data_IF_110616280664
#
_entry.id   IF_110616280664
#
_cell.length_a   1.000
_cell.length_b   1.000
_cell.length_c   1.000
_cell.angle_alpha   90.00
_cell.angle_beta   90.00
_cell.angle_gamma   90.00
#
_symmetry.space_group_name_H-M   'P 1'
#
loop_
_entity.id
_entity.type
_entity.pdbx_description
1 polymer ?
#
# COMPACT_ATOMS: atom_id res chain seq x y z
N UNK A 1 2.62 -25.06 12.92
CA UNK A 1 2.17 -23.18 13.45
C UNK A 1 1.74 -22.46 12.80
N UNK A 2 1.82 -22.01 11.47
CA UNK A 2 1.51 -21.80 10.31
C UNK A 2 -0.06 -22.17 9.80
N UNK A 3 -0.19 -23.29 10.25
CA UNK A 3 -1.63 -23.67 9.72
C UNK A 3 -2.83 -23.66 10.55
N UNK A 4 -2.42 -23.03 11.75
CA UNK A 4 -3.29 -22.91 13.08
C UNK A 4 -3.81 -20.90 12.60
N UNK A 5 -2.75 -20.45 12.16
CA UNK A 5 -3.04 -18.88 11.49
C UNK A 5 -4.01 -18.89 10.39
N UNK A 6 -4.19 -19.88 9.60
CA UNK A 6 -5.10 -19.94 8.28
C UNK A 6 -6.44 -20.15 8.79
N UNK A 7 -6.13 -21.59 9.64
CA UNK A 7 -7.87 -21.68 10.10
C UNK A 7 -8.60 -20.56 11.36
N UNK A 8 -7.61 -19.53 11.80
CA UNK A 8 -8.41 -18.48 12.26
C UNK A 8 -8.57 -17.21 11.73
N UNK A 9 -7.91 -17.43 10.27
CA UNK A 9 -8.36 -15.90 9.34
C UNK A 9 -9.46 -16.13 8.64
N UNK A 10 -9.69 -17.34 8.48
CA UNK A 10 -10.85 -18.32 7.62
C UNK A 10 -12.50 -18.26 7.95
N UNK A 11 -12.26 -18.27 9.82
CA UNK A 11 -13.33 -18.55 10.14
C UNK A 11 -13.91 -16.85 10.55
N UNK A 12 -13.77 -15.99 9.66
CA UNK A 12 -14.23 -14.39 10.10
C UNK A 12 -14.30 -13.52 11.20
N UNK A 13 -13.26 -14.13 12.01
CA UNK A 13 -12.99 -13.48 14.19
C UNK A 13 -12.31 -12.09 13.91
N UNK A 14 -11.53 -12.28 12.72
CA UNK A 14 -10.26 -11.47 12.59
C UNK A 14 -10.80 -10.08 12.65
N UNK A 15 -12.16 -9.16 13.51
CA UNK A 15 -12.49 -8.00 12.85
C UNK A 15 -11.53 -7.34 13.71
N UNK A 16 -11.00 -6.38 12.75
CA UNK A 16 -10.02 -5.15 13.82
C UNK A 16 -8.88 -4.98 13.98
N UNK A 17 -8.97 -6.15 15.37
CA UNK A 17 -7.26 -5.60 15.96
C UNK A 17 -6.37 -6.47 15.83
N UNK A 18 -6.56 -7.50 15.18
CA UNK A 18 -5.82 -8.89 14.32
C UNK A 18 -5.14 -7.76 12.81
N UNK A 19 -5.89 -7.12 12.37
CA UNK A 19 -5.64 -6.20 10.64
C UNK A 19 -4.73 -5.26 11.59
N UNK A 20 -5.01 -4.30 12.35
CA UNK A 20 -4.25 -3.58 12.89
C UNK A 20 -2.57 -3.67 13.37
N UNK A 21 -2.54 -5.02 14.19
CA UNK A 21 -1.03 -5.20 14.50
C UNK A 21 -0.52 -6.32 13.16
N UNK A 22 -1.54 -6.83 12.75
CA UNK A 22 -0.72 -7.31 10.90
C UNK A 22 0.06 -6.52 10.16
N UNK A 23 -0.60 -4.54 10.22
CA UNK A 23 -0.11 -3.97 9.51
C UNK A 23 0.68 -3.28 10.30
N UNK A 24 0.86 -3.24 11.08
CA UNK A 24 2.01 -2.35 12.74
C UNK A 24 3.30 -3.13 12.16
N UNK A 25 3.14 -4.45 12.37
CA UNK A 25 4.36 -5.34 12.21
C UNK A 25 4.77 -5.57 10.80
N UNK A 26 3.79 -5.40 9.15
CA UNK A 26 4.46 -4.97 7.78
C UNK A 26 5.39 -4.15 7.85
N UNK A 27 4.62 -2.73 8.48
CA UNK A 27 5.54 -1.48 8.77
C UNK A 27 7.06 -1.67 9.38
N UNK A 28 6.94 -2.35 10.50
CA UNK A 28 8.11 -2.53 11.16
C UNK A 28 9.25 -3.20 10.02
N UNK A 29 8.58 -4.60 9.61
CA UNK A 29 9.43 -5.10 8.85
C UNK A 29 10.00 -4.20 7.75
N UNK A 30 9.03 -3.38 6.96
CA UNK A 30 9.16 -2.50 5.58
C UNK A 30 10.50 -1.76 6.16
N UNK A 31 10.30 -1.27 7.05
CA UNK A 31 11.50 0.37 7.75
C UNK A 31 12.60 -0.39 7.67
N UNK A 32 12.47 -1.50 8.61
CA UNK A 32 14.01 -2.40 8.64
C UNK A 32 14.39 -2.61 7.53
N UNK A 33 14.00 -3.23 6.83
CA UNK A 33 14.02 -3.84 5.09
C UNK A 33 14.67 -2.42 4.51
N UNK A 34 14.55 -1.66 4.11
CA UNK A 34 14.39 0.05 3.76
C UNK A 34 15.51 0.41 4.29
N UNK A 35 15.95 0.34 5.45
CA UNK A 35 17.61 0.77 6.45
C UNK A 35 19.11 -0.35 5.78
N UNK A 36 18.25 -1.50 5.73
CA UNK A 36 19.67 -2.25 4.84
C UNK A 36 19.82 -2.40 3.51
N UNK A 37 18.37 -2.34 2.79
CA UNK A 37 17.89 -2.19 1.62
C UNK A 37 17.00 -0.78 0.80
N UNK A 38 17.56 -0.10 0.07
CA UNK A 38 16.55 0.69 -0.04
C UNK A 38 15.70 0.74 -1.75
N UNK A 39 14.94 0.02 -1.58
CA UNK A 39 14.27 -0.03 -2.84
C UNK A 39 12.90 0.00 -2.71
N UNK A 40 12.86 0.69 -4.21
CA UNK A 40 11.30 1.70 -4.85
C UNK A 40 10.34 1.08 -4.72
N UNK A 41 10.17 -0.35 -4.86
CA UNK A 41 8.61 -1.16 -4.43
C UNK A 41 8.92 -1.55 -2.69
N UNK A 42 9.62 -1.92 -2.08
CA UNK A 42 9.45 -1.77 -0.56
C UNK A 42 9.05 -0.24 -0.40
N UNK A 43 9.28 0.89 -1.03
CA UNK A 43 8.51 2.03 -0.57
C UNK A 43 7.13 2.45 -0.71
N UNK A 44 7.18 2.07 -2.04
CA UNK A 44 5.50 1.61 -2.18
C UNK A 44 4.69 0.90 -1.36
N UNK A 45 5.39 -0.32 -1.13
CA UNK A 45 4.40 -1.51 -0.10
C UNK A 45 3.95 -0.48 0.97
N UNK A 46 5.37 0.18 1.53
CA UNK A 46 5.34 0.88 2.63
C UNK A 46 4.12 2.15 2.67
N UNK A 47 4.27 2.88 1.48
CA UNK A 47 3.41 3.67 1.26
C UNK A 47 1.34 3.01 1.64
N UNK A 48 1.44 1.89 1.33
CA UNK A 48 0.21 0.87 1.10
C UNK A 48 0.02 0.58 2.74
N UNK A 49 0.59 0.25 3.15
CA UNK A 49 0.09 0.10 4.64
C UNK A 49 0.23 1.23 5.39
N UNK A 50 0.97 2.18 5.29
CA UNK A 50 0.48 3.64 5.79
C UNK A 50 -0.94 3.87 5.48
N UNK A 51 -1.37 3.38 4.13
CA UNK A 51 -2.52 3.93 4.09
C UNK A 51 -3.96 3.56 4.60
N UNK A 52 -3.07 2.02 4.15
CA UNK A 52 -4.61 1.06 5.09
C UNK A 52 -4.63 1.53 6.62
N UNK A 53 -3.26 1.98 7.76
CA UNK A 53 -3.33 2.11 8.72
C UNK A 53 -4.11 3.55 9.04
N UNK A 54 -4.14 4.24 7.62
CA UNK A 54 -5.04 5.85 7.88
C UNK A 54 -3.96 6.58 8.42
N UNK A 55 -3.02 6.65 8.07
CA UNK A 55 -1.71 7.60 7.96
C UNK A 55 -1.35 7.85 6.59
N UNK A 56 -1.83 8.51 6.17
CA UNK A 56 -1.99 9.48 4.69
C UNK A 56 -0.36 10.31 4.68
N UNK A 57 -0.17 11.12 5.47
CA UNK A 57 0.49 12.05 5.44
C UNK A 57 2.39 10.80 5.32
N UNK A 58 2.52 10.24 5.57
CA UNK A 58 3.45 9.46 5.80
C UNK A 58 3.21 8.37 4.75
N UNK A 59 2.43 7.74 4.37
CA UNK A 59 1.99 7.40 3.20
C UNK A 59 2.70 8.21 1.96
N UNK A 60 2.31 9.03 1.83
CA UNK A 60 2.80 10.08 0.55
C UNK A 60 4.42 10.41 0.95
N UNK A 61 5.20 10.75 1.87
CA UNK A 61 6.16 10.59 1.90
C UNK A 61 6.84 9.06 1.40
N UNK A 62 6.23 7.94 1.63
CA UNK A 62 7.06 6.83 1.00
C UNK A 62 6.90 6.68 -0.08
N UNK A 63 5.39 6.82 -0.89
CA UNK A 63 5.03 6.56 -2.25
C UNK A 63 6.03 7.61 -2.72
N UNK A 64 6.38 9.02 -2.42
CA UNK A 64 7.12 9.79 -3.19
C UNK A 64 8.40 9.27 -3.28
N UNK A 65 9.35 8.62 -2.23
CA UNK A 65 10.52 7.79 -2.05
C UNK A 65 10.45 7.01 -3.46
N UNK A 66 9.51 6.49 -3.70
CA UNK A 66 9.23 4.98 -4.68
C UNK A 66 9.17 5.93 -6.41
N UNK A 67 8.64 6.86 -6.24
CA UNK A 67 8.68 7.31 -7.50
C UNK A 67 10.20 8.00 -7.49
N UNK A 68 11.19 8.36 -6.72
CA UNK A 68 12.46 8.80 -7.08
C UNK A 68 12.82 7.40 -6.88
N UNK A 69 12.74 6.50 -6.62
CA UNK A 69 13.68 5.47 -6.59
C UNK A 69 13.01 4.46 -7.96
N UNK A 70 12.59 5.22 -8.79
CA UNK A 70 12.54 4.19 -10.43
C UNK A 70 11.31 4.00 -10.73
N UNK A 71 10.12 4.38 -9.53
CA UNK A 71 8.53 3.67 -10.37
C UNK A 71 8.12 4.40 -11.36
N UNK A 72 7.21 3.70 -11.91
CA UNK A 72 6.51 4.85 -12.83
C UNK A 72 5.55 5.53 -12.30
N UNK A 73 5.24 7.05 -12.52
CA UNK A 73 3.75 7.16 -11.73
C UNK A 73 2.98 6.61 -12.04
N UNK A 74 2.23 5.76 -13.12
CA UNK A 74 1.24 4.84 -13.08
C UNK A 74 1.31 4.29 -12.23
N UNK A 75 2.18 3.74 -11.39
CA UNK A 75 2.05 2.50 -10.60
C UNK A 75 2.17 2.87 -9.34
N UNK A 76 1.71 3.90 -8.88
CA UNK A 76 2.32 5.16 -7.53
C UNK A 76 1.15 6.35 -7.68
N UNK A 77 0.35 6.34 -8.64
CA UNK A 77 -0.74 7.79 -8.84
C UNK A 77 -1.84 7.46 -8.06
N UNK A 78 -2.53 5.71 -7.96
CA UNK A 78 -3.37 5.49 -7.30
C UNK A 78 -3.40 5.60 -5.92
N UNK A 79 -2.38 5.01 -5.34
CA UNK A 79 -2.05 5.83 -4.13
C UNK A 79 -1.85 6.93 -3.63
N UNK A 80 -1.42 7.93 -4.14
CA UNK A 80 -1.39 9.44 -4.43
C UNK A 80 -2.35 10.31 -3.50
N UNK A 81 -3.08 9.58 -4.76
CA UNK A 81 -4.63 9.71 -4.83
C UNK A 81 -6.11 9.58 -3.60
N UNK A 82 -4.82 8.75 -3.46
CA UNK A 82 -5.84 8.09 -2.11
C UNK A 82 -5.39 8.89 -0.72
N UNK A 83 -4.00 8.81 -0.81
CA UNK A 83 -3.45 9.52 0.40
C UNK A 83 -4.00 10.82 0.20
N UNK A 84 -3.79 11.71 -0.42
CA UNK A 84 -4.53 12.95 -1.30
C UNK A 84 -5.61 13.05 -0.70
N UNK A 85 -6.85 12.55 -1.01
CA UNK A 85 -8.46 11.99 -0.87
C UNK A 85 -8.42 12.48 0.71
N UNK A 86 -7.84 11.26 1.38
CA UNK A 86 -7.76 10.78 2.91
C UNK A 86 -7.77 12.08 3.54
N UNK A 87 -6.39 13.22 3.17
CA UNK A 87 -6.36 14.22 3.61
C UNK A 87 -6.30 15.40 3.41
N UNK A 88 -8.09 15.04 2.76
CA UNK A 88 -8.96 16.08 2.41
C UNK A 88 -8.76 17.24 0.99
N UNK A 89 -7.28 16.75 0.30
CA UNK A 89 -6.40 17.44 -0.93
C UNK A 89 -7.17 16.63 -1.86
N UNK A 90 -8.54 17.47 -1.93
CA UNK A 90 -9.08 16.61 -3.81
C UNK A 90 -8.76 17.43 -5.22
N UNK A 91 -8.08 18.71 -5.02
CA UNK A 91 -7.47 18.75 -6.06
C UNK A 91 -6.29 17.88 -6.37
N UNK A 92 -5.34 17.67 -5.81
CA UNK A 92 -3.91 16.80 -5.76
C UNK A 92 -4.86 15.49 -6.35
N UNK A 93 -5.80 14.98 -5.31
CA UNK A 93 -6.48 13.79 -5.79
C UNK A 93 -6.45 13.88 -6.87
N UNK A 94 -7.55 14.33 -7.62
CA UNK A 94 -8.02 14.59 -9.10
C UNK A 94 -6.61 14.98 -9.99
N UNK A 95 -5.70 15.41 -10.11
CA UNK A 95 -4.65 15.67 -10.35
C UNK A 95 -3.93 13.65 -10.64
N UNK A 96 -4.07 13.08 -9.51
CA UNK A 96 -3.16 11.76 -9.88
C UNK A 96 -4.18 11.00 -10.26
N UNK A 97 -5.26 11.06 -10.47
CA UNK A 97 -6.76 10.30 -11.20
C UNK A 97 -6.66 10.44 -12.45
N UNK A 98 -6.19 11.34 -13.00
CA UNK A 98 -6.06 11.71 -14.43
C UNK A 98 -4.93 10.75 -15.23
N UNK A 99 -4.07 10.41 -14.34
CA UNK A 99 -2.64 9.30 -14.46
C UNK A 99 -3.16 8.11 -14.50
N UNK A 100 -4.72 7.92 -14.44
CA UNK A 100 -5.02 6.37 -14.22
C UNK A 100 -4.85 6.01 -15.63
N UNK A 101 -4.38 4.97 -15.73
CA UNK A 101 -4.83 4.10 -17.27
C UNK A 101 -6.25 4.04 -17.11
N UNK A 102 -6.66 4.56 -18.36
CA UNK A 102 -8.07 3.93 -18.78
C UNK A 102 -8.15 2.61 -18.71
N UNK A 103 -9.00 1.98 -17.75
CA UNK A 103 -9.35 0.58 -17.45
C UNK A 103 -10.09 -0.41 -18.55
N UNK A 104 -9.59 -1.44 -19.59
CA UNK A 104 -9.77 -2.60 -19.69
C UNK A 104 -9.67 -3.38 -18.48
N UNK A 105 -10.45 -3.69 -17.50
CA UNK A 105 -11.26 -4.48 -16.21
C UNK A 105 -10.41 -5.73 -15.88
N UNK A 106 -8.97 -5.51 -16.19
CA UNK A 106 -8.62 -7.33 -15.94
C UNK A 106 -6.99 -7.64 -14.57
N UNK A 107 -7.00 -5.84 -13.96
CA UNK A 107 -5.78 -6.05 -13.15
C UNK A 107 -6.07 -6.65 -11.73
N UNK A 108 -7.33 -6.68 -11.35
CA UNK A 108 -7.76 -7.07 -10.12
C UNK A 108 -7.05 -8.69 -9.97
N UNK A 109 -7.25 -9.35 -10.90
CA UNK A 109 -6.85 -10.86 -11.17
C UNK A 109 -5.52 -11.40 -11.22
N UNK A 110 -4.68 -10.11 -11.59
CA UNK A 110 -3.02 -10.09 -11.53
C UNK A 110 -2.32 -10.31 -10.65
N UNK A 111 -3.14 -9.41 -9.19
CA UNK A 111 -2.49 -9.32 -8.34
C UNK A 111 -2.77 -10.10 -6.98
N UNK A 112 -3.75 -11.05 -7.66
CA UNK A 112 -3.87 -12.66 -6.57
C UNK A 112 -2.86 -13.34 -6.94
N UNK A 113 -2.27 -13.45 -8.40
CA UNK A 113 -1.42 -14.39 -8.85
C UNK A 113 -0.01 -13.72 -8.62
N UNK A 114 0.54 -12.72 -8.12
CA UNK A 114 1.75 -12.53 -7.43
C UNK A 114 2.10 -12.45 -5.84
N UNK A 115 0.25 -13.20 -4.98
CA UNK A 115 0.22 -13.28 -4.01
C UNK A 115 0.41 -14.94 -3.48
N UNK A 116 0.70 -15.83 -4.61
CA UNK A 116 0.37 -17.27 -4.58
C UNK A 116 1.77 -17.36 -4.32
#
# INVERSE_FOLDING_TARGET
MAQQYWELCYLGIAEGILRQHYLEAAEQWLMLSLEKHTTASAHLLLGRVLLDLNRPQDAMVSLQAALNGGLLLRQVAPYLAEAAYINGDYDTAREYIAYFPEQKGERLSQIKELWG
#
